data_IF_430950308775
#
_entry.id   IF_430950308775
#
_cell.length_a   1.000
_cell.length_b   1.000
_cell.length_c   1.000
_cell.angle_alpha   90.00
_cell.angle_beta   90.00
_cell.angle_gamma   90.00
#
_symmetry.space_group_name_H-M   'P 1'
#
loop_
_entity.id
_entity.type
_entity.pdbx_description
1 polymer ?
#
# COMPACT_ATOMS: atom_id res chain seq x y z
N UNK A 1 -16.17 -9.43 16.58
CA UNK A 1 -14.63 -9.52 17.24
C UNK A 1 -14.29 -10.53 16.00
N UNK A 2 -13.07 -10.19 15.33
CA UNK A 2 -12.05 -11.51 14.60
C UNK A 2 -11.00 -11.94 15.89
N UNK A 3 -10.58 -13.29 15.88
CA UNK A 3 -9.55 -13.43 16.89
C UNK A 3 -8.43 -14.04 15.51
N UNK A 4 -7.55 -13.98 15.86
CA UNK A 4 -6.35 -14.47 15.06
C UNK A 4 -5.02 -14.84 15.77
N UNK A 5 -4.12 -15.43 15.67
CA UNK A 5 -2.65 -15.40 16.15
C UNK A 5 -2.00 -14.39 15.75
N UNK A 6 -2.07 -14.36 14.82
CA UNK A 6 -1.40 -12.84 14.44
C UNK A 6 -1.91 -11.67 13.55
N UNK A 7 -1.79 -10.64 14.16
CA UNK A 7 -2.61 -9.44 13.35
C UNK A 7 -1.23 -8.73 12.77
N UNK A 8 -1.45 -8.60 11.19
CA UNK A 8 -0.20 -7.33 10.61
C UNK A 8 -1.16 -6.61 9.49
N UNK A 9 -0.13 -5.61 10.34
CA UNK A 9 -0.84 -4.24 10.10
C UNK A 9 -0.15 -3.06 8.90
N UNK A 10 -1.04 -3.35 7.73
CA UNK A 10 -0.37 -3.65 5.98
C UNK A 10 -0.40 -4.99 5.69
N UNK A 11 -0.70 -4.41 4.54
CA UNK A 11 -0.66 -5.57 3.67
C UNK A 11 0.47 -4.93 1.95
N UNK A 12 1.60 -4.89 2.53
CA UNK A 12 2.41 -4.01 1.51
C UNK A 12 3.62 -5.46 1.75
N UNK A 13 4.61 -5.28 0.64
CA UNK A 13 5.53 -6.61 0.31
C UNK A 13 5.90 -7.57 1.83
N UNK A 14 5.99 -6.14 3.25
CA UNK A 14 6.79 -6.83 4.08
C UNK A 14 5.72 -7.40 4.87
N UNK A 15 4.49 -6.88 4.77
CA UNK A 15 3.13 -7.41 6.07
C UNK A 15 2.90 -8.99 4.80
N UNK A 16 2.79 -8.96 3.58
CA UNK A 16 2.82 -10.01 2.73
C UNK A 16 3.60 -11.19 3.44
N UNK A 17 4.72 -10.91 2.98
CA UNK A 17 5.95 -11.78 3.25
C UNK A 17 6.21 -12.40 4.81
N UNK A 18 5.58 -11.33 5.85
CA UNK A 18 4.89 -12.05 7.28
C UNK A 18 4.25 -13.18 7.35
N UNK A 19 3.01 -12.98 6.62
CA UNK A 19 1.97 -14.08 6.69
C UNK A 19 2.71 -15.31 6.23
N UNK A 20 3.74 -15.42 4.76
CA UNK A 20 4.69 -16.81 4.50
C UNK A 20 5.33 -17.04 6.08
N UNK A 21 6.40 -16.39 6.48
CA UNK A 21 6.67 -16.76 7.41
C UNK A 21 6.16 -17.41 8.79
N UNK A 22 4.93 -16.39 9.26
CA UNK A 22 4.07 -16.64 10.30
C UNK A 22 3.25 -18.33 9.81
N UNK A 23 2.76 -18.38 8.55
CA UNK A 23 2.63 -19.57 8.01
C UNK A 23 3.11 -20.75 8.18
N UNK A 24 4.17 -20.51 7.94
CA UNK A 24 5.11 -21.78 8.18
C UNK A 24 5.29 -22.14 9.71
N UNK A 25 5.30 -21.43 10.62
CA UNK A 25 4.50 -21.44 11.91
C UNK A 25 3.74 -21.89 11.96
N UNK A 26 2.83 -22.27 11.36
CA UNK A 26 1.02 -22.49 11.24
C UNK A 26 0.47 -21.59 12.10
N UNK A 27 0.68 -20.47 12.46
CA UNK A 27 0.18 -18.89 12.88
C UNK A 27 -1.10 -18.91 11.94
N UNK A 28 -2.61 -18.42 12.68
CA UNK A 28 -3.37 -17.90 11.80
C UNK A 28 -3.05 -16.25 11.53
N UNK A 29 -3.10 -16.00 10.78
CA UNK A 29 -3.02 -14.55 10.05
C UNK A 29 -4.49 -13.91 9.94
N UNK A 30 -3.99 -12.84 9.98
CA UNK A 30 -5.54 -11.93 9.82
C UNK A 30 -4.37 -10.44 9.12
N UNK A 31 -4.70 -9.77 8.37
CA UNK A 31 -4.15 -8.69 7.65
C UNK A 31 -4.95 -7.49 7.74
N UNK A 32 -4.84 -6.33 8.69
CA UNK A 32 -5.28 -5.35 8.25
C UNK A 32 -4.73 -4.02 6.96
N UNK A 33 -5.55 -3.49 6.46
CA UNK A 33 -5.02 -2.62 5.68
C UNK A 33 -5.81 -1.31 5.12
N UNK A 34 -5.68 -0.02 5.54
CA UNK A 34 -6.29 1.06 4.64
C UNK A 34 -6.47 1.37 3.60
N UNK A 35 -5.84 0.50 2.77
CA UNK A 35 -6.39 0.36 1.46
C UNK A 35 -7.44 -0.80 0.96
N UNK A 36 -7.97 -0.54 0.08
CA UNK A 36 -9.27 -1.45 -0.47
C UNK A 36 -8.59 -2.70 -1.21
N UNK A 37 -7.49 -3.10 -1.32
CA UNK A 37 -6.34 -3.87 -1.84
C UNK A 37 -5.37 -4.00 -1.56
N UNK A 38 -4.34 -5.42 -1.52
CA UNK A 38 -3.06 -5.77 -1.02
C UNK A 38 -1.97 -4.94 -1.97
N UNK A 39 -1.01 -4.80 -1.24
CA UNK A 39 0.26 -4.46 -2.29
C UNK A 39 0.81 -3.24 -1.60
N UNK A 40 0.38 -2.39 -1.22
CA UNK A 40 0.96 -0.88 -0.60
C UNK A 40 1.30 -0.49 -1.62
N UNK A 41 2.32 0.51 -1.45
CA UNK A 41 3.06 1.86 -2.15
C UNK A 41 3.44 1.01 -3.52
N UNK A 42 3.52 -0.74 -4.08
CA UNK A 42 3.82 -1.13 -4.71
C UNK A 42 2.49 -1.12 -5.83
N UNK A 43 1.50 -1.22 -5.24
CA UNK A 43 0.13 -0.97 -6.11
C UNK A 43 -0.64 -0.11 -6.33
N UNK A 44 -0.30 1.11 -5.39
CA UNK A 44 -0.86 1.80 -5.04
C UNK A 44 -0.10 3.25 -5.60
N UNK A 45 1.36 3.23 -5.70
CA UNK A 45 2.03 4.84 -6.31
C UNK A 45 2.98 4.08 -7.40
N UNK A 46 3.19 2.75 -7.97
CA UNK A 46 3.98 2.50 -8.58
C UNK A 46 3.82 1.20 -9.42
N UNK A 47 2.73 0.80 -9.71
CA UNK A 47 2.47 -0.26 -9.84
C UNK A 47 3.21 -1.13 -10.89
N UNK A 48 3.69 -0.27 -12.63
CA UNK A 48 4.49 -0.13 -13.73
C UNK A 48 5.91 -0.28 -13.74
N UNK A 49 6.56 -0.13 -12.08
CA UNK A 49 7.87 0.71 -12.41
C UNK A 49 8.66 -0.49 -11.93
N UNK A 50 10.15 -1.03 -12.40
CA UNK A 50 11.00 -1.98 -11.73
C UNK A 50 11.65 -0.98 -10.84
N UNK A 51 12.00 -2.08 -9.62
CA UNK A 51 12.19 -2.15 -8.47
C UNK A 51 13.43 -3.16 -8.66
N UNK A 52 14.51 -2.86 -8.03
CA UNK A 52 16.12 -2.97 -7.55
C UNK A 52 15.91 -3.57 -6.55
N UNK A 53 15.54 -3.46 -5.32
CA UNK A 53 16.17 -3.60 -3.92
C UNK A 53 15.41 -4.76 -3.39
N UNK A 54 14.89 -5.58 -4.24
CA UNK A 54 14.37 -6.76 -3.58
C UNK A 54 15.50 -7.78 -3.74
N UNK A 55 15.78 -9.11 -2.86
CA UNK A 55 16.62 -10.24 -2.74
C UNK A 55 16.16 -10.41 -3.83
N UNK A 56 17.00 -11.42 -4.45
CA UNK A 56 17.15 -12.64 -5.38
C UNK A 56 16.24 -11.94 -6.70
N UNK A 57 16.30 -10.87 -7.21
CA UNK A 57 15.98 -10.11 -8.06
C UNK A 57 16.70 -8.73 -8.42
N UNK A 58 17.53 -9.00 -9.68
CA UNK A 58 18.58 -7.86 -9.99
C UNK A 58 17.52 -6.66 -10.57
N UNK A 59 16.47 -6.94 -11.36
CA UNK A 59 14.83 -5.85 -11.18
C UNK A 59 13.51 -7.19 -11.52
N UNK A 60 12.72 -6.65 -10.79
CA UNK A 60 11.35 -6.87 -10.61
C UNK A 60 10.22 -5.63 -10.94
N UNK A 61 9.24 -6.11 -11.28
CA UNK A 61 7.78 -4.78 -11.47
C UNK A 61 7.50 -5.08 -10.50
N UNK A 62 7.17 -3.81 -9.79
CA UNK A 62 6.50 -3.81 -8.48
C UNK A 62 5.00 -4.54 -8.41
N UNK A 63 4.43 -4.34 -9.37
CA UNK A 63 3.01 -4.89 -9.58
C UNK A 63 3.32 -6.79 -9.35
N UNK A 64 4.73 -7.40 -9.82
CA UNK A 64 4.19 -8.75 -10.53
C UNK A 64 5.19 -9.13 -8.94
N UNK A 65 6.20 -8.54 -8.20
CA UNK A 65 5.95 -9.02 -6.74
C UNK A 65 5.10 -8.64 -6.15
N UNK A 66 4.08 -8.18 -6.31
CA UNK A 66 2.85 -8.14 -5.09
C UNK A 66 1.84 -9.53 -5.59
N UNK A 67 1.64 -9.98 -7.23
CA UNK A 67 1.15 -11.38 -7.68
C UNK A 67 2.60 -12.18 -6.91
N UNK A 68 3.18 -12.23 -7.19
CA UNK A 68 4.06 -13.19 -6.26
C UNK A 68 4.25 -13.87 -4.93
N UNK A 69 4.20 -12.50 -4.53
CA UNK A 69 4.13 -12.38 -2.91
C UNK A 69 2.82 -13.22 -2.68
N UNK A 70 1.35 -12.62 -3.30
CA UNK A 70 0.20 -13.11 -3.12
C UNK A 70 -0.04 -14.72 -2.89
N UNK A 71 0.28 -15.00 -4.12
CA UNK A 71 0.19 -16.65 -4.85
C UNK A 71 1.24 -17.75 -3.89
N UNK A 72 2.46 -17.09 -3.57
CA UNK A 72 3.04 -17.39 -2.66
C UNK A 72 2.44 -17.70 -0.84
N UNK A 73 1.93 -16.90 -0.58
CA UNK A 73 0.86 -16.92 0.81
C UNK A 73 -0.47 -17.54 0.59
N UNK A 74 -1.01 -17.80 -0.28
CA UNK A 74 -2.14 -18.51 -0.28
C UNK A 74 -2.43 -19.84 0.13
N UNK A 75 -1.44 -20.53 0.26
CA UNK A 75 -1.41 -21.39 1.03
C UNK A 75 -2.13 -21.81 2.40
N UNK A 76 -1.52 -20.57 3.03
CA UNK A 76 -1.47 -20.20 4.08
C UNK A 76 -3.42 -19.49 4.39
N UNK A 77 -3.65 -19.06 3.93
CA UNK A 77 -5.26 -18.54 3.53
C UNK A 77 -5.64 -17.60 4.95
N UNK A 78 -4.61 -16.08 4.56
CA UNK A 78 -4.89 -15.34 5.80
C UNK A 78 -6.42 -14.82 5.13
N UNK A 79 -6.67 -14.35 6.50
CA UNK A 79 -7.83 -13.67 6.54
C UNK A 79 -7.35 -12.24 6.06
N UNK A 80 -8.46 -10.72 5.74
CA UNK A 80 -8.28 -9.67 5.54
C UNK A 80 -9.64 -8.74 6.06
N UNK A 81 -9.23 -7.78 6.66
CA UNK A 81 -9.61 -6.36 6.97
C UNK A 81 -9.23 -5.05 6.09
N UNK A 82 -9.75 -4.88 4.45
CA UNK A 82 -9.54 -3.73 3.89
C UNK A 82 -10.44 -2.80 4.42
N UNK A 83 -9.71 -1.57 3.67
CA UNK A 83 -10.16 -0.47 3.31
C UNK A 83 -10.67 0.39 5.20
N UNK A 84 -9.74 0.00 6.08
CA UNK A 84 -9.86 0.35 7.35
C UNK A 84 -8.58 0.14 7.53
N UNK A 85 -8.39 1.60 8.68
CA UNK A 85 -7.23 1.71 9.45
C UNK A 85 -7.09 1.53 10.99
N UNK A 86 -6.19 1.15 11.67
CA UNK A 86 -6.13 0.78 13.09
C UNK A 86 -6.13 2.09 13.52
N UNK A 87 -6.98 2.76 14.83
CA UNK A 87 -7.16 3.26 15.76
C UNK A 87 -6.08 3.37 16.75
N UNK A 88 -6.89 2.23 17.75
CA UNK A 88 -6.43 2.18 18.88
C UNK A 88 -5.93 0.69 19.17
N UNK A 89 -5.09 0.53 20.05
CA UNK A 89 -4.51 -0.70 20.09
C UNK A 89 -4.00 -1.15 21.82
N UNK A 90 -4.99 -1.70 22.60
CA UNK A 90 -4.98 -2.26 23.55
C UNK A 90 -4.37 -3.41 24.14
N UNK A 91 -3.45 -3.59 25.21
CA UNK A 91 -2.87 -4.70 25.95
C UNK A 91 -3.63 -5.31 26.23
N UNK A 92 -4.36 -6.40 26.83
CA UNK A 92 -5.33 -7.15 27.54
C UNK A 92 -4.45 -7.86 28.91
N UNK A 93 -4.93 -7.93 30.18
CA UNK A 93 -4.85 -8.81 31.54
C UNK A 93 -3.75 -10.16 30.76
N UNK A 94 -4.23 -10.93 30.18
CA UNK A 94 -4.38 -12.12 29.52
C UNK A 94 -2.95 -12.15 28.26
N UNK A 95 -2.17 -10.83 28.22
CA UNK A 95 -0.87 -10.82 27.71
C UNK A 95 -1.57 -10.44 25.88
N UNK A 96 -3.03 -10.52 25.60
CA UNK A 96 -3.28 -10.54 24.08
C UNK A 96 -3.42 -9.28 23.99
N UNK A 97 -3.59 -8.40 22.40
CA UNK A 97 -4.20 -7.26 21.68
C UNK A 97 -5.33 -7.09 21.73
N UNK A 98 -6.27 -6.30 21.80
CA UNK A 98 -7.00 -5.95 21.13
C UNK A 98 -6.94 -4.45 20.20
N UNK A 99 -7.33 -4.47 18.74
CA UNK A 99 -7.09 -3.65 17.99
C UNK A 99 -8.62 -2.94 17.35
N UNK A 100 -8.71 -1.91 17.51
CA UNK A 100 -9.93 -1.37 16.85
C UNK A 100 -9.38 -0.31 15.45
N UNK A 101 -10.71 -0.52 14.67
CA UNK A 101 -10.42 0.27 13.67
C UNK A 101 -11.51 1.74 13.13
N UNK A 102 -10.81 2.00 12.33
CA UNK A 102 -12.01 3.69 12.13
C UNK A 102 -13.29 3.22 11.91
N UNK A 103 -13.61 1.95 11.38
CA UNK A 103 -14.82 1.95 11.68
C UNK A 103 -15.90 0.94 12.06
N UNK A 104 -14.99 0.85 13.75
CA UNK A 104 -15.32 -0.20 14.72
C UNK A 104 -15.08 -1.65 14.61
N UNK A 105 -14.00 -2.01 13.62
CA UNK A 105 -13.69 -3.30 13.12
C UNK A 105 -13.27 -3.86 14.93
N UNK A 106 -13.39 -4.67 15.98
CA UNK A 106 -12.43 -5.58 16.28
C UNK A 106 -12.11 -6.58 16.17
N UNK A 107 -10.54 -6.49 16.09
CA UNK A 107 -9.55 -7.20 15.89
C UNK A 107 -8.68 -8.30 17.57
N UNK A 108 -8.76 -9.35 17.91
CA UNK A 108 -8.05 -9.66 18.75
C UNK A 108 -6.88 -10.33 18.65
N UNK A 109 -5.83 -10.43 18.94
CA UNK A 109 -4.35 -11.19 18.71
C UNK A 109 -3.51 -11.25 19.57
N UNK A 110 -2.64 -12.56 19.60
CA UNK A 110 -1.74 -12.87 20.35
C UNK A 110 -0.16 -11.62 19.60
N UNK A 111 0.25 -11.66 18.99
CA UNK A 111 1.01 -11.07 18.35
C UNK A 111 0.22 -9.81 17.24
N UNK A 112 0.76 -8.86 17.48
CA UNK A 112 0.84 -7.76 16.31
C UNK A 112 2.03 -7.36 15.48
N UNK A 113 2.03 -7.30 14.20
CA UNK A 113 2.81 -6.70 13.62
C UNK A 113 3.25 -6.00 12.44
N UNK A 114 3.59 -4.71 12.79
CA UNK A 114 3.66 -3.84 12.07
C UNK A 114 4.20 -3.54 10.76
N UNK A 115 3.60 -3.25 10.07
CA UNK A 115 4.34 -3.35 8.36
C UNK A 115 3.74 -2.13 7.26
N UNK A 116 3.44 -0.96 8.68
CA UNK A 116 2.45 0.22 7.25
C UNK A 116 3.43 1.07 7.01
N UNK A 117 4.58 0.59 6.45
CA UNK A 117 5.24 1.80 5.56
C UNK A 117 5.24 3.13 5.81
N UNK A 118 4.87 4.06 4.84
CA UNK A 118 4.56 5.33 4.78
C UNK A 118 3.10 5.34 5.80
N UNK A 119 2.20 4.92 6.54
CA UNK A 119 0.86 4.50 6.73
C UNK A 119 0.16 5.15 6.03
N UNK A 120 -0.79 5.40 5.96
CA UNK A 120 -2.15 6.21 5.35
C UNK A 120 -1.59 7.00 4.15
N UNK A 121 -2.25 6.50 2.77
CA UNK A 121 -1.64 7.60 1.52
C UNK A 121 -2.87 8.86 1.63
N UNK A 122 -1.77 9.51 2.60
CA UNK A 122 -2.71 11.16 2.19
C UNK A 122 -1.76 12.15 1.41
N UNK A 123 -2.01 12.62 0.23
CA UNK A 123 -1.26 13.16 -0.70
C UNK A 123 -1.01 14.62 0.13
N UNK A 124 0.42 14.92 0.09
CA UNK A 124 0.66 16.59 0.39
C UNK A 124 0.38 17.27 -0.64
N UNK A 125 -1.33 18.07 -0.39
CA UNK A 125 -1.95 19.27 -1.07
C UNK A 125 -0.94 20.39 -0.70
N UNK A 126 -1.13 20.97 -2.46
CA UNK A 126 -0.62 22.69 -2.57
C UNK A 126 -1.55 23.17 -1.35
N UNK A 127 -0.70 24.41 -0.89
CA UNK A 127 -1.83 25.46 -0.27
C UNK A 127 -2.48 26.40 -1.56
N UNK A 128 -3.12 26.00 -2.43
CA UNK A 128 -4.33 26.98 -3.72
C UNK A 128 -5.56 26.65 -2.98
N UNK A 129 -6.21 28.20 -3.31
CA UNK A 129 -7.55 27.68 -3.14
C UNK A 129 -8.04 26.96 -4.22
N UNK A 130 -9.40 26.67 -3.86
CA UNK A 130 -10.27 25.53 -4.77
C UNK A 130 -9.71 24.32 -5.08
N UNK A 131 -8.39 23.86 -4.74
CA UNK A 131 -7.96 22.81 -5.30
C UNK A 131 -8.78 21.55 -5.65
N UNK A 132 -9.91 21.09 -4.59
CA UNK A 132 -10.20 20.24 -4.46
C UNK A 132 -11.79 20.22 -5.21
N UNK A 133 -11.82 21.28 -6.18
CA UNK A 133 -12.74 21.09 -7.52
C UNK A 133 -12.04 20.57 -8.67
N UNK A 134 -10.52 20.15 -8.63
CA UNK A 134 -9.90 20.29 -9.67
C UNK A 134 -9.19 18.54 -9.21
N UNK A 135 -9.09 17.86 -7.99
CA UNK A 135 -8.98 16.81 -7.58
C UNK A 135 -9.71 15.42 -8.46
N UNK A 136 -9.00 14.73 -9.07
CA UNK A 136 -9.60 13.91 -9.86
C UNK A 136 -10.42 14.13 -10.96
N UNK A 137 -9.70 15.52 -11.29
CA UNK A 137 -10.31 16.33 -12.68
C UNK A 137 -9.28 16.89 -13.43
N UNK A 138 -8.03 17.04 -13.13
CA UNK A 138 -6.81 17.56 -13.46
C UNK A 138 -5.91 17.89 -12.65
N UNK A 139 -5.83 17.99 -11.52
CA UNK A 139 -5.41 17.23 -10.52
C UNK A 139 -4.74 15.91 -9.74
N UNK A 140 -3.92 15.64 -10.23
CA UNK A 140 -3.24 14.31 -9.86
C UNK A 140 -2.35 14.03 -8.83
N UNK A 141 -2.16 13.33 -7.59
CA UNK A 141 -1.38 13.40 -7.02
C UNK A 141 -0.59 11.73 -7.26
N UNK A 142 -0.85 11.30 -7.91
CA UNK A 142 -0.69 9.51 -8.68
C UNK A 142 -0.42 9.50 -9.82
N UNK A 143 0.26 8.89 -10.54
CA UNK A 143 0.20 8.04 -11.68
C UNK A 143 0.33 6.66 -11.59
N UNK A 144 -1.31 6.47 -11.71
CA UNK A 144 -1.15 4.87 -12.24
C UNK A 144 -0.71 4.22 -13.63
N UNK A 145 -1.56 4.90 -14.53
CA UNK A 145 -1.38 4.68 -15.87
C UNK A 145 -0.60 5.34 -17.14
N UNK A 146 0.72 5.88 -17.39
CA UNK A 146 1.26 6.99 -18.19
C UNK A 146 0.74 6.90 -19.53
N UNK A 147 -0.14 6.28 -19.35
CA UNK A 147 -0.65 5.96 -21.20
C UNK A 147 -2.15 6.99 -21.42
N UNK A 148 -2.52 7.51 -20.19
CA UNK A 148 -3.54 7.95 -20.24
C UNK A 148 -3.02 9.33 -20.55
N UNK A 149 -2.01 10.17 -20.22
CA UNK A 149 -1.53 11.69 -20.50
C UNK A 149 -0.59 11.48 -22.33
N UNK A 150 -0.90 10.49 -23.27
CA UNK A 150 -0.59 10.45 -24.04
C UNK A 150 -1.37 11.89 -24.49
N UNK A 151 -0.54 12.41 -25.88
CA UNK A 151 -1.31 13.65 -26.11
C UNK A 151 -1.57 15.17 -25.42
N UNK A 152 -1.82 14.75 -24.19
CA UNK A 152 -2.27 15.89 -23.32
C UNK A 152 -1.01 17.05 -22.91
N UNK A 153 -1.68 17.79 -22.31
CA UNK A 153 -0.51 19.11 -21.83
C UNK A 153 -0.59 18.87 -20.00
N UNK A 154 0.42 18.36 -19.91
CA UNK A 154 1.06 18.32 -18.89
C UNK A 154 1.70 19.47 -17.53
N UNK A 155 1.04 19.51 -16.62
CA UNK A 155 2.63 20.45 -15.34
C UNK A 155 2.63 19.50 -14.15
N UNK A 156 3.92 19.08 -14.59
CA UNK A 156 4.35 18.51 -13.29
C UNK A 156 4.54 19.83 -11.91
N UNK A 157 4.26 19.48 -10.53
CA UNK A 157 4.52 20.04 -9.48
C UNK A 157 5.00 19.41 -8.57
N UNK A 158 6.66 19.92 -8.58
CA UNK A 158 7.02 19.28 -7.42
C UNK A 158 9.11 19.22 -7.97
N UNK A 159 9.75 19.03 -6.79
CA UNK A 159 10.96 18.52 -7.32
C UNK A 159 11.85 17.66 -6.45
N UNK A 160 11.29 16.86 -6.31
CA UNK A 160 12.00 15.16 -6.06
C UNK A 160 11.94 14.66 -7.01
N UNK A 161 12.36 13.34 -6.80
CA UNK A 161 13.10 12.25 -7.26
C UNK A 161 11.68 12.07 -8.32
N UNK A 162 10.69 11.44 -7.73
CA UNK A 162 9.46 11.39 -8.30
C UNK A 162 9.13 12.47 -9.11
N UNK A 163 8.96 13.60 -8.66
CA UNK A 163 8.96 14.38 -10.21
C UNK A 163 9.80 14.47 -11.31
N UNK A 164 11.02 13.80 -11.09
CA UNK A 164 12.05 14.37 -12.36
C UNK A 164 11.79 12.66 -13.12
N UNK A 165 11.40 11.55 -12.61
CA UNK A 165 11.30 10.83 -13.15
C UNK A 165 9.82 10.53 -14.03
N UNK A 166 9.21 10.90 -13.64
CA UNK A 166 7.32 11.63 -14.06
C UNK A 166 7.73 12.40 -15.50
N UNK A 167 8.62 13.46 -15.10
CA UNK A 167 9.24 14.50 -16.05
C UNK A 167 10.07 13.70 -17.66
N UNK A 168 10.98 12.87 -16.96
CA UNK A 168 11.53 12.23 -18.28
C UNK A 168 10.48 11.11 -19.01
N UNK A 169 9.27 10.54 -18.39
CA UNK A 169 8.93 9.47 -18.76
C UNK A 169 7.99 9.74 -19.87
N UNK A 170 6.65 10.80 -18.70
CA UNK A 170 5.98 11.92 -19.83
C UNK A 170 6.10 12.69 -20.97
N UNK A 171 7.81 13.12 -20.57
CA UNK A 171 7.88 13.97 -21.94
C UNK A 171 8.50 13.09 -23.29
N UNK A 172 8.21 12.14 -22.95
CA UNK A 172 8.24 11.07 -24.19
C UNK A 172 6.54 11.01 -24.93
N UNK A 173 5.89 11.20 -24.41
CA UNK A 173 4.24 10.88 -24.55
C UNK A 173 3.22 12.20 -24.91
N UNK A 174 3.76 12.93 -24.16
CA UNK A 174 2.87 13.94 -24.32
C UNK A 174 2.72 15.33 -25.00
N UNK A 175 1.56 15.72 -24.96
CA UNK A 175 2.19 16.98 -26.24
C UNK A 175 2.97 18.32 -26.02
N UNK A 176 2.81 18.45 -24.43
CA UNK A 176 3.72 19.41 -23.82
C UNK A 176 3.87 19.12 -22.16
N UNK A 177 5.18 18.92 -21.36
CA UNK A 177 5.62 18.99 -20.42
C UNK A 177 5.73 20.27 -19.77
#
# INVERSE_FOLDING_TARGET
>A
MIKTDILIIGAGPTGLFTVFEAGLLKMKCHILDSLTQPGGQCIELYPKKPIYDIPGYPEIIAGDLIENLLEQIKPFQPSYTLGETALNLDKLDDGSFKVTTDKGTEILAKIIAIAGGLGTFTPRKPNISNISDYENKGILYMIKDPSEFKDKKVVIAGGGDSALDWSIQLSKISKKL
#
